data_IF_548174047178
#
_entry.id   IF_548174047178
#
_cell.length_a   1.000
_cell.length_b   1.000
_cell.length_c   1.000
_cell.angle_alpha   90.00
_cell.angle_beta   90.00
_cell.angle_gamma   90.00
#
_symmetry.space_group_name_H-M   'P 1'
#
loop_
_entity.id
_entity.type
_entity.pdbx_description
1 polymer ?
#
# COMPACT_ATOMS: atom_id res chain seq x y z
N UNK A 1 19.01 -5.74 13.68
CA UNK A 1 17.71 -5.89 13.10
C UNK A 1 17.55 -7.70 12.25
N UNK A 2 16.51 -7.53 12.12
CA UNK A 2 15.83 -9.19 11.09
C UNK A 2 15.62 -8.59 9.48
N UNK A 3 15.55 -9.36 9.02
CA UNK A 3 15.09 -9.04 7.36
C UNK A 3 14.28 -9.72 6.56
N UNK A 4 13.07 -9.79 6.33
CA UNK A 4 11.46 -10.39 5.87
C UNK A 4 12.11 -9.60 3.96
N UNK A 5 12.57 -11.04 3.44
CA UNK A 5 12.47 -10.65 2.23
C UNK A 5 11.11 -10.90 1.47
N UNK A 6 10.68 -10.06 0.77
CA UNK A 6 8.95 -10.20 -0.18
C UNK A 6 9.80 -10.07 -1.42
N UNK A 7 9.30 -11.21 -2.22
CA UNK A 7 9.30 -11.24 -3.86
C UNK A 7 8.79 -10.37 -4.55
N UNK A 8 7.39 -9.86 -3.93
CA UNK A 8 6.26 -8.83 -4.71
C UNK A 8 5.22 -8.69 -3.63
N UNK A 9 4.75 -7.43 -3.24
CA UNK A 9 3.81 -6.84 -2.72
C UNK A 9 4.49 -5.81 -1.70
N UNK A 10 4.85 -4.69 -2.22
CA UNK A 10 5.83 -3.86 -1.69
C UNK A 10 4.53 -3.13 -1.34
N UNK A 11 3.44 -2.62 -1.87
CA UNK A 11 2.34 -1.87 -0.70
C UNK A 11 1.94 -2.46 0.68
N UNK A 12 1.33 -3.83 0.82
CA UNK A 12 1.27 -4.66 1.72
C UNK A 12 2.03 -4.48 2.69
N UNK A 13 3.16 -4.58 1.98
CA UNK A 13 4.53 -4.30 2.90
C UNK A 13 4.81 -3.34 3.71
N UNK A 14 5.00 -2.17 2.95
CA UNK A 14 4.82 -1.04 3.91
C UNK A 14 3.39 -0.56 4.64
N UNK A 15 2.54 -1.25 4.23
CA UNK A 15 1.00 -0.46 5.04
C UNK A 15 1.58 -1.53 6.60
N UNK A 16 1.91 -2.66 6.29
CA UNK A 16 1.95 -3.31 7.46
C UNK A 16 2.92 -3.03 8.39
N UNK A 17 4.01 -1.75 8.31
CA UNK A 17 4.53 -0.85 9.18
C UNK A 17 3.62 -0.43 10.24
N UNK A 18 2.12 0.28 10.18
CA UNK A 18 1.29 1.16 10.65
C UNK A 18 0.78 -0.11 11.55
N UNK A 19 0.89 -1.54 11.64
CA UNK A 19 0.39 -2.22 12.68
C UNK A 19 1.11 -3.01 13.14
N UNK A 20 1.47 -2.88 14.94
CA UNK A 20 2.57 -3.68 15.87
C UNK A 20 1.89 -5.24 15.97
N UNK A 21 1.31 -5.54 15.15
CA UNK A 21 0.97 -7.12 15.17
C UNK A 21 1.28 -7.93 13.73
N UNK A 22 1.57 -6.93 12.64
CA UNK A 22 1.79 -7.39 11.69
C UNK A 22 3.69 -7.98 11.83
N UNK A 23 4.49 -7.51 12.50
CA UNK A 23 6.08 -7.80 13.07
C UNK A 23 7.01 -7.09 12.21
N UNK A 24 6.52 -6.05 11.20
CA UNK A 24 7.10 -5.13 10.37
C UNK A 24 7.24 -3.86 10.86
N UNK A 25 8.53 -3.61 11.19
CA UNK A 25 9.03 -2.15 11.97
C UNK A 25 9.04 -0.99 10.39
N UNK A 26 9.73 -1.51 9.92
CA UNK A 26 10.64 -0.54 8.60
C UNK A 26 10.57 -1.54 7.15
N UNK A 27 9.75 -0.44 5.96
CA UNK A 27 9.82 -1.49 4.47
C UNK A 27 11.07 -0.49 4.00
N UNK A 28 12.28 -0.88 3.49
CA UNK A 28 12.99 -0.23 2.76
C UNK A 28 13.73 -0.61 1.37
N UNK A 29 13.42 -0.45 0.48
CA UNK A 29 13.65 -0.59 -1.07
C UNK A 29 13.51 0.52 -2.19
N UNK A 30 13.65 -0.30 -3.18
CA UNK A 30 13.10 -0.08 -4.68
C UNK A 30 11.68 -0.29 -5.20
N UNK A 31 10.66 0.11 -5.21
CA UNK A 31 9.86 -0.49 -5.74
C UNK A 31 8.97 0.53 -6.93
N UNK A 32 7.40 0.18 -6.99
CA UNK A 32 7.22 1.13 -8.33
C UNK A 32 6.61 2.48 -7.68
N UNK A 33 6.88 3.10 -8.79
CA UNK A 33 6.46 4.75 -8.38
C UNK A 33 4.88 4.72 -8.15
N UNK A 34 4.13 4.07 -8.80
CA UNK A 34 2.29 4.16 -8.70
C UNK A 34 2.13 3.43 -7.14
N UNK A 35 3.22 2.20 -6.95
CA UNK A 35 2.68 1.53 -5.53
C UNK A 35 3.20 2.33 -4.36
N UNK A 36 4.40 3.12 -4.63
CA UNK A 36 4.39 4.24 -3.72
C UNK A 36 3.00 5.23 -3.19
N UNK A 37 2.80 5.79 -4.76
CA UNK A 37 1.77 6.37 -4.58
C UNK A 37 0.41 5.33 -3.75
N UNK A 38 -0.24 4.71 -3.73
CA UNK A 38 -1.06 3.80 -3.37
C UNK A 38 -0.68 3.47 -1.87
N UNK A 39 0.46 3.10 -1.47
CA UNK A 39 1.03 3.28 0.60
C UNK A 39 1.08 4.17 1.03
N UNK A 40 1.20 5.61 0.17
CA UNK A 40 1.61 6.46 0.91
C UNK A 40 0.12 7.43 1.42
N UNK A 41 -1.48 7.52 0.42
CA UNK A 41 -2.90 7.53 1.16
C UNK A 41 -3.11 6.03 2.18
N UNK A 42 -2.77 4.75 2.19
CA UNK A 42 -2.73 4.32 3.76
C UNK A 42 -2.39 4.53 4.87
N UNK A 43 -0.86 4.86 4.41
CA UNK A 43 0.29 5.16 5.23
C UNK A 43 -0.37 6.33 6.25
N UNK A 44 -0.76 7.45 5.57
CA UNK A 44 -1.37 8.90 6.22
C UNK A 44 -2.69 8.84 6.84
N UNK A 45 -3.30 8.20 6.28
CA UNK A 45 -4.05 7.66 7.46
C UNK A 45 -4.40 7.35 8.68
N UNK A 46 -3.63 6.33 8.18
CA UNK A 46 -3.07 5.10 9.67
C UNK A 46 -1.97 6.24 10.63
N UNK A 47 -1.44 7.28 10.09
CA UNK A 47 -0.09 8.04 10.71
C UNK A 47 1.29 7.71 10.53
N UNK A 48 1.31 6.80 9.27
CA UNK A 48 2.33 6.32 8.81
C UNK A 48 3.25 7.50 8.28
N UNK A 49 4.38 7.28 7.43
CA UNK A 49 5.12 7.89 6.90
C UNK A 49 5.52 6.93 5.63
N UNK A 50 6.20 7.92 3.97
CA UNK A 50 6.58 6.94 3.44
C UNK A 50 8.22 8.56 2.76
N UNK A 51 9.00 8.10 2.41
CA UNK A 51 9.66 9.08 1.69
C UNK A 51 10.56 8.47 0.61
N UNK A 52 9.83 8.55 -0.62
CA UNK A 52 10.70 8.15 -1.91
C UNK A 52 11.17 9.02 -2.95
N UNK A 53 12.30 8.85 -3.68
CA UNK A 53 12.72 9.53 -5.09
C UNK A 53 12.67 8.80 -5.98
N UNK A 54 12.58 9.26 -7.29
CA UNK A 54 12.88 8.22 -8.37
C UNK A 54 14.54 8.05 -9.01
N UNK A 55 14.02 6.66 -8.88
CA UNK A 55 15.26 5.96 -9.19
C UNK A 55 15.50 5.78 -10.86
N UNK A 56 15.85 6.42 -11.96
CA UNK A 56 15.96 6.34 -12.89
C UNK A 56 16.58 5.26 -13.32
N UNK A 57 16.65 4.29 -14.40
CA UNK A 57 17.00 3.07 -14.88
C UNK A 57 17.89 3.27 -16.29
N UNK A 58 16.90 4.01 -17.21
CA UNK A 58 17.56 4.68 -18.16
C UNK A 58 17.32 6.02 -18.45
N UNK A 59 18.07 6.77 -19.45
CA UNK A 59 17.76 8.14 -19.93
C UNK A 59 16.07 8.53 -20.26
N UNK A 60 15.42 7.55 -20.35
CA UNK A 60 14.57 7.77 -20.93
C UNK A 60 13.71 7.98 -19.91
N UNK A 61 13.70 7.72 -18.96
CA UNK A 61 13.02 7.63 -17.68
C UNK A 61 13.09 9.31 -16.96
N UNK A 62 14.16 9.64 -16.97
CA UNK A 62 14.92 11.05 -16.68
C UNK A 62 13.78 11.73 -17.64
N UNK A 63 13.64 11.66 -18.87
CA UNK A 63 12.98 12.64 -19.56
C UNK A 63 11.34 12.40 -19.53
N UNK A 64 10.96 11.48 -18.88
CA UNK A 64 9.35 11.19 -18.89
C UNK A 64 9.43 12.05 -17.35
N UNK A 65 10.19 11.49 -16.43
CA UNK A 65 9.83 12.55 -14.76
C UNK A 65 10.46 13.79 -15.05
N UNK A 66 10.47 14.59 -16.11
CA UNK A 66 10.85 15.69 -16.12
C UNK A 66 9.64 16.66 -16.83
N UNK A 67 9.40 15.77 -18.09
CA UNK A 67 7.84 16.16 -18.93
C UNK A 67 6.91 16.23 -17.74
N UNK A 68 6.84 14.90 -16.34
CA UNK A 68 6.06 15.05 -15.55
C UNK A 68 6.17 16.19 -14.71
N UNK A 69 6.82 17.17 -14.89
CA UNK A 69 6.94 18.20 -13.81
C UNK A 69 7.78 18.18 -12.95
N UNK A 70 8.84 17.11 -12.57
CA UNK A 70 10.08 17.25 -11.62
C UNK A 70 11.21 17.42 -12.44
N UNK A 71 11.25 19.04 -11.66
CA UNK A 71 12.74 19.39 -12.22
C UNK A 71 14.10 19.04 -11.71
N UNK A 72 13.98 18.67 -9.98
CA UNK A 72 15.15 18.10 -9.29
C UNK A 72 15.42 16.60 -8.75
N UNK A 73 15.82 15.66 -9.70
CA UNK A 73 16.00 14.18 -9.61
C UNK A 73 15.98 14.07 -7.93
N UNK A 74 16.72 14.71 -7.39
CA UNK A 74 16.99 14.53 -5.39
C UNK A 74 15.95 15.09 -4.97
N UNK A 75 14.84 15.44 -5.22
CA UNK A 75 13.28 15.91 -4.43
C UNK A 75 13.06 14.27 -3.90
N UNK A 76 12.79 14.69 -2.44
CA UNK A 76 12.62 13.66 -1.76
C UNK A 76 10.75 13.84 -1.88
N UNK A 77 10.32 13.01 -1.76
CA UNK A 77 8.91 13.18 -1.81
C UNK A 77 8.18 11.91 -0.55
N UNK A 78 7.91 12.85 0.30
CA UNK A 78 7.04 12.65 2.01
C UNK A 78 5.54 12.21 1.36
N UNK A 79 4.74 11.29 2.26
CA UNK A 79 3.60 10.88 1.94
C UNK A 79 2.19 12.14 1.58
N UNK A 80 2.83 13.35 1.77
CA UNK A 80 2.35 14.75 1.45
C UNK A 80 1.93 14.72 0.19
N UNK A 81 3.36 15.18 -0.44
CA UNK A 81 3.59 14.93 -1.51
C UNK A 81 2.68 14.00 -2.68
N UNK A 82 2.78 12.53 -1.79
CA UNK A 82 2.10 12.03 -2.90
C UNK A 82 0.57 11.54 -2.70
N UNK A 83 0.29 11.74 -1.86
CA UNK A 83 -1.28 11.59 -1.64
C UNK A 83 -2.01 13.48 -1.13
N UNK A 84 -1.54 14.48 -1.75
CA UNK A 84 -1.70 15.65 -1.45
C UNK A 84 -3.58 16.07 -0.61
N UNK A 85 -4.31 14.85 -0.82
CA UNK A 85 -6.04 15.04 -0.72
C UNK A 85 -6.37 14.85 1.05
N UNK A 86 -7.72 15.41 1.11
CA UNK A 86 -7.81 15.04 2.74
C UNK A 86 -8.75 13.84 2.54
N UNK A 87 -9.95 13.83 1.19
CA UNK A 87 -10.58 13.38 0.90
C UNK A 87 -9.47 11.78 0.36
N UNK A 88 -8.63 11.22 1.22
CA UNK A 88 -8.48 9.99 1.16
C UNK A 88 -9.18 8.51 1.19
N UNK A 89 -9.04 7.89 0.47
CA UNK A 89 -9.64 6.30 1.11
C UNK A 89 -8.98 5.21 0.48
N UNK A 90 -8.29 4.29 0.98
CA UNK A 90 -7.67 3.36 0.78
C UNK A 90 -8.81 1.53 1.26
N UNK A 91 -8.76 1.09 -0.35
CA UNK A 91 -9.69 -0.57 0.04
C UNK A 91 -8.27 -1.93 -0.63
N UNK A 92 -8.52 -3.06 0.38
CA UNK A 92 -8.04 -4.12 -0.19
C UNK A 92 -8.62 -5.15 0.02
N UNK A 93 -8.46 -6.48 -0.83
CA UNK A 93 -9.14 -7.67 -0.62
C UNK A 93 -7.92 -8.54 -0.44
N UNK A 94 -7.64 -9.17 0.11
CA UNK A 94 -6.36 -10.02 -0.04
C UNK A 94 -7.13 -11.94 -0.81
N UNK A 95 -5.53 -11.52 -1.97
CA UNK A 95 -5.70 -12.61 -2.96
C UNK A 95 -5.83 -14.16 -2.37
N UNK A 96 -4.16 -13.69 -1.73
CA UNK A 96 -3.73 -15.00 -1.01
C UNK A 96 -3.07 -14.58 0.20
N UNK A 97 -2.74 -15.29 1.20
CA UNK A 97 -2.19 -14.29 2.76
C UNK A 97 -0.82 -13.96 2.50
N UNK A 98 -1.41 -13.00 3.08
CA UNK A 98 -0.54 -11.32 2.91
C UNK A 98 -0.38 -10.57 4.98
N UNK A 99 0.80 -10.28 4.86
CA UNK A 99 1.30 -9.41 6.25
C UNK A 99 -0.39 -8.18 6.54
N UNK A 100 -0.89 -8.20 5.24
CA UNK A 100 -2.25 -7.02 5.86
C UNK A 100 -3.84 -7.85 5.91
N UNK A 101 -3.60 -8.90 5.05
CA UNK A 101 -5.33 -9.31 4.96
C UNK A 101 -4.96 -10.92 4.28
N UNK A 102 -5.48 -11.73 4.58
CA UNK A 102 -5.62 -13.26 4.42
C UNK A 102 -6.39 -13.30 3.37
N UNK A 103 -5.70 -14.47 2.61
CA UNK A 103 -6.39 -14.52 0.96
C UNK A 103 -7.77 -15.27 1.27
N UNK A 104 -8.19 -15.81 -0.03
CA UNK A 104 -9.74 -15.91 -0.70
C UNK A 104 -9.51 -17.13 -0.03
N UNK A 105 -10.71 -17.34 0.82
CA UNK A 105 -10.79 -18.92 1.36
C UNK A 105 -11.90 -19.90 0.44
N UNK A 106 -11.70 -20.75 -0.42
CA UNK A 106 -13.10 -21.44 -0.96
C UNK A 106 -13.11 -22.64 0.24
N UNK A 107 -14.62 -22.83 0.17
CA UNK A 107 -15.23 -23.97 0.78
C UNK A 107 -16.49 -24.32 -0.41
N UNK A 108 -16.89 -25.43 0.32
CA UNK A 108 -17.98 -26.16 -0.55
C UNK A 108 -18.82 -25.33 -1.44
N UNK A 109 -19.56 -24.67 -0.01
CA UNK A 109 -21.10 -23.62 -0.71
C UNK A 109 -20.87 -22.50 -0.43
N UNK A 110 -19.46 -22.11 -0.01
CA UNK A 110 -19.01 -20.44 0.14
C UNK A 110 -17.60 -19.67 -0.33
N UNK A 111 -17.30 -18.60 -0.54
CA UNK A 111 -16.88 -18.30 -0.62
C UNK A 111 -16.18 -16.87 0.56
N UNK A 112 -14.96 -17.01 0.91
CA UNK A 112 -14.78 -16.08 2.12
C UNK A 112 -13.50 -15.12 2.31
N UNK A 113 -14.22 -13.60 1.97
CA UNK A 113 -12.91 -12.47 1.59
C UNK A 113 -12.81 -11.63 2.65
N UNK A 114 -11.87 -11.73 2.60
CA UNK A 114 -10.95 -10.18 3.72
C UNK A 114 -10.43 -9.46 3.26
N UNK A 115 -10.98 -7.91 3.66
CA UNK A 115 -11.05 -6.97 3.22
C UNK A 115 -10.76 -6.25 4.36
N UNK A 116 -9.90 -4.86 3.99
CA UNK A 116 -9.69 -3.66 4.53
C UNK A 116 -10.13 -2.38 3.56
N UNK A 117 -11.05 -1.64 4.72
CA UNK A 117 -11.28 -0.20 4.28
C UNK A 117 -11.32 0.87 5.11
N UNK A 118 -10.08 1.59 4.64
CA UNK A 118 -9.46 2.95 5.20
C UNK A 118 -10.12 4.24 5.07
N UNK A 119 -10.26 5.07 5.96
CA UNK A 119 -11.17 6.37 5.40
C UNK A 119 -10.15 7.31 6.17
N UNK A 120 -9.85 8.16 5.55
CA UNK A 120 -9.36 9.44 6.23
C UNK A 120 -10.03 10.33 6.73
N UNK A 121 -10.73 10.79 6.08
CA UNK A 121 -11.59 12.11 6.59
C UNK A 121 -12.65 11.63 8.20
N UNK A 122 -12.83 10.25 8.23
CA UNK A 122 -13.26 9.82 9.30
C UNK A 122 -12.36 9.31 10.27
N UNK A 123 -10.90 9.04 9.67
CA UNK A 123 -10.16 7.51 10.46
C UNK A 123 -10.42 6.64 10.79
N UNK A 124 -11.87 6.17 9.98
CA UNK A 124 -12.35 4.88 10.20
C UNK A 124 -11.46 3.71 9.58
N UNK A 125 -11.29 2.70 10.03
CA UNK A 125 -10.35 1.64 9.93
C UNK A 125 -11.56 0.43 10.06
N UNK A 126 -11.90 -0.46 8.67
CA UNK A 126 -12.91 -1.41 8.90
C UNK A 126 -12.01 -2.69 8.07
N UNK A 127 -12.10 -3.66 9.25
CA UNK A 127 -11.87 -5.08 8.67
C UNK A 127 -13.37 -5.86 8.01
N UNK A 128 -13.05 -6.65 7.08
CA UNK A 128 -14.93 -7.05 6.71
C UNK A 128 -14.57 -8.40 6.15
N UNK A 129 -14.69 -9.12 6.67
CA UNK A 129 -14.83 -10.42 6.74
C UNK A 129 -16.11 -10.90 5.84
N UNK A 130 -16.40 -11.06 4.26
CA UNK A 130 -17.27 -11.38 3.69
C UNK A 130 -18.07 -12.52 3.37
N UNK A 131 -18.67 -13.69 3.66
CA UNK A 131 -19.29 -14.60 3.37
C UNK A 131 -20.19 -14.54 1.93
N UNK A 132 -19.76 -15.18 0.94
CA UNK A 132 -20.68 -15.20 -0.12
C UNK A 132 -21.07 -16.46 -0.67
N UNK A 133 -22.11 -16.66 -0.19
CA UNK A 133 -23.18 -17.78 -0.39
C UNK A 133 -23.32 -18.33 -1.93
N UNK A 134 -23.32 -18.97 -2.64
CA UNK A 134 -23.61 -19.43 -3.83
C UNK A 134 -25.26 -19.88 -3.71
N UNK A 135 -25.59 -20.18 -2.69
CA UNK A 135 -27.00 -19.94 -2.62
C UNK A 135 -27.84 -19.79 -1.61
N UNK A 136 -29.26 -19.45 -1.73
CA UNK A 136 -29.88 -18.91 -0.31
C UNK A 136 -30.69 -20.14 0.26
#
# INVERSE_FOLDING_TARGET
ARVRLITDGDVSAAIATCFIESGVDLMLGIGGSTEAVLASVALKVLGGEIFCRFKPRKESDIVEIKKAGVKDLNKVFSSEDLAKGKELSFTATGVIDGPLLQGVVFRKNRIITHSVVIRGISGTIRYITTYHHYYK
#
